data_IF_084969809723
#
_entry.id   IF_084969809723
#
_cell.length_a   1.000
_cell.length_b   1.000
_cell.length_c   1.000
_cell.angle_alpha   90.00
_cell.angle_beta   90.00
_cell.angle_gamma   90.00
#
_symmetry.space_group_name_H-M   'P 1'
#
loop_
_entity.id
_entity.type
_entity.pdbx_description
1 polymer ?
#
# COMPACT_ATOMS: atom_id res chain seq x y z
N UNK A 1 17.33 0.06 -15.34
CA UNK A 1 15.74 0.68 -14.77
C UNK A 1 15.19 0.91 -15.91
N UNK A 2 13.93 0.35 -16.53
CA UNK A 2 13.05 1.36 -17.44
C UNK A 2 12.13 2.10 -17.01
N UNK A 3 11.93 2.89 -17.82
CA UNK A 3 10.82 4.10 -17.14
C UNK A 3 9.20 3.88 -18.34
N UNK A 4 8.80 3.90 -18.05
CA UNK A 4 7.14 3.57 -18.76
C UNK A 4 6.35 5.46 -18.40
N UNK A 5 5.78 5.95 -19.10
CA UNK A 5 5.32 6.83 -19.15
C UNK A 5 3.85 6.82 -19.53
N UNK A 6 2.84 6.62 -18.42
CA UNK A 6 1.10 6.62 -18.86
C UNK A 6 0.67 7.63 -18.81
N UNK A 7 -0.19 8.24 -19.54
CA UNK A 7 -1.70 9.09 -19.54
C UNK A 7 -1.25 10.35 -18.53
N UNK A 8 -1.49 11.18 -18.22
CA UNK A 8 -2.23 12.31 -17.44
C UNK A 8 -0.70 12.41 -16.29
N UNK A 9 0.45 12.55 -17.02
CA UNK A 9 1.54 12.67 -16.01
C UNK A 9 2.03 11.10 -14.70
N UNK A 10 1.29 9.90 -15.39
CA UNK A 10 1.57 9.41 -14.25
C UNK A 10 2.88 8.01 -14.97
N UNK A 11 3.69 7.39 -14.06
CA UNK A 11 5.10 6.99 -14.40
C UNK A 11 4.94 5.67 -14.02
N UNK A 12 5.58 4.64 -14.55
CA UNK A 12 6.02 3.17 -13.78
C UNK A 12 7.14 3.15 -14.08
N UNK A 13 7.86 3.16 -13.01
CA UNK A 13 9.94 3.39 -13.04
C UNK A 13 9.88 1.33 -12.96
N UNK A 14 10.81 0.34 -13.42
CA UNK A 14 11.31 -1.25 -12.73
C UNK A 14 11.27 -2.24 -13.96
N UNK A 15 11.96 -3.20 -13.87
CA UNK A 15 11.49 -3.92 -15.27
C UNK A 15 10.14 -4.43 -14.91
N UNK A 16 8.75 -4.36 -15.45
CA UNK A 16 7.32 -4.69 -15.77
C UNK A 16 7.09 -6.03 -15.83
N UNK A 17 7.33 -6.59 -15.02
CA UNK A 17 7.03 -8.31 -14.85
C UNK A 17 5.83 -8.62 -13.83
N UNK A 18 4.70 -8.72 -14.77
CA UNK A 18 3.38 -8.82 -14.33
C UNK A 18 2.74 -10.25 -14.62
N UNK A 19 2.59 -10.85 -13.97
CA UNK A 19 1.47 -12.12 -14.00
C UNK A 19 -0.09 -12.10 -13.25
N UNK A 20 -1.12 -11.88 -14.23
CA UNK A 20 -2.15 -12.07 -13.95
C UNK A 20 -2.68 -10.25 -12.94
N UNK A 21 -2.08 -9.63 -13.32
CA UNK A 21 -1.91 -8.46 -12.76
C UNK A 21 -2.57 -7.34 -13.23
N UNK A 22 -3.15 -6.38 -12.67
CA UNK A 22 -3.92 -5.01 -13.31
C UNK A 22 -3.26 -3.90 -12.48
N UNK A 23 -3.05 -3.11 -13.52
CA UNK A 23 -2.59 -1.33 -12.88
C UNK A 23 -3.28 -0.66 -13.41
N UNK A 24 -3.93 0.43 -12.71
CA UNK A 24 -5.06 1.58 -13.14
C UNK A 24 -4.45 2.72 -12.60
N UNK A 25 -4.44 3.88 -13.68
CA UNK A 25 -4.32 5.06 -13.17
C UNK A 25 -5.56 5.89 -13.44
N UNK A 26 -6.61 6.28 -12.30
CA UNK A 26 -7.56 7.01 -12.15
C UNK A 26 -7.56 8.50 -12.30
N UNK A 27 -6.31 9.00 -11.85
CA UNK A 27 -5.99 10.25 -11.10
C UNK A 27 -4.44 10.55 -12.11
N UNK A 28 -3.94 11.85 -11.67
CA UNK A 28 -2.49 12.33 -12.45
C UNK A 28 -1.37 12.15 -11.97
N UNK A 29 -0.28 12.26 -12.11
CA UNK A 29 1.17 11.92 -11.77
C UNK A 29 1.58 11.11 -11.16
N UNK A 30 0.72 9.72 -10.74
CA UNK A 30 0.96 9.00 -9.87
C UNK A 30 2.41 8.25 -10.21
N UNK A 31 3.19 7.40 -9.11
CA UNK A 31 3.82 6.98 -9.62
C UNK A 31 4.26 5.22 -9.18
N UNK A 32 4.55 4.20 -9.98
CA UNK A 32 4.62 2.81 -9.19
C UNK A 32 6.74 2.87 -9.93
N UNK A 33 6.60 2.10 -8.55
CA UNK A 33 8.15 2.26 -8.69
C UNK A 33 8.08 0.57 -8.14
N UNK A 34 8.75 -0.26 -9.45
CA UNK A 34 9.48 -1.32 -9.36
C UNK A 34 10.66 -1.42 -8.96
N UNK A 35 11.31 -2.05 -7.82
CA UNK A 35 12.87 -2.40 -7.51
C UNK A 35 13.32 -3.24 -8.65
N UNK A 36 14.68 -3.46 -8.72
CA UNK A 36 15.18 -4.81 -9.58
C UNK A 36 14.62 -6.15 -8.56
N UNK A 37 14.33 -6.66 -9.61
CA UNK A 37 13.67 -7.99 -9.55
C UNK A 37 11.99 -7.97 -8.57
N UNK A 38 11.88 -6.66 -8.17
CA UNK A 38 10.27 -6.15 -7.84
C UNK A 38 9.51 -7.47 -9.03
N UNK A 39 8.57 -7.92 -9.49
CA UNK A 39 7.26 -8.55 -9.74
C UNK A 39 6.01 -8.70 -8.89
N UNK A 40 4.72 -8.19 -10.14
CA UNK A 40 3.72 -8.32 -9.26
C UNK A 40 2.76 -9.68 -9.98
N UNK A 41 2.15 -10.39 -8.89
CA UNK A 41 1.67 -11.79 -9.39
C UNK A 41 0.86 -11.68 -8.60
N UNK A 42 -0.87 -11.53 -9.72
CA UNK A 42 -2.22 -12.02 -9.05
C UNK A 42 -2.63 -10.24 -8.08
N UNK A 43 -1.80 -9.51 -8.57
CA UNK A 43 -2.04 -8.09 -7.88
C UNK A 43 -2.57 -6.97 -9.18
N UNK A 44 -3.50 -5.98 -7.77
CA UNK A 44 -4.74 -5.04 -8.31
C UNK A 44 -4.36 -3.60 -7.71
N UNK A 45 -3.79 -2.95 -8.57
CA UNK A 45 -2.73 -2.07 -7.84
C UNK A 45 -3.71 -0.82 -8.54
N UNK A 46 -4.65 0.22 -7.80
CA UNK A 46 -5.35 1.36 -8.52
C UNK A 46 -5.21 2.70 -7.67
N UNK A 47 -4.61 3.40 -8.63
CA UNK A 47 -4.78 5.17 -8.14
C UNK A 47 -5.63 5.46 -8.27
N UNK A 48 -6.24 5.70 -7.54
CA UNK A 48 -7.75 6.76 -7.18
C UNK A 48 -7.74 7.80 -7.40
N UNK A 49 -6.79 8.58 -7.16
CA UNK A 49 -6.54 9.99 -6.39
C UNK A 49 -5.13 10.32 -7.53
N UNK A 50 -4.37 11.36 -7.44
CA UNK A 50 -2.80 12.01 -7.86
C UNK A 50 -1.97 11.99 -7.21
N UNK A 51 -1.26 12.16 -7.44
CA UNK A 51 0.82 12.41 -6.81
C UNK A 51 0.63 11.47 -6.08
N UNK A 52 0.38 10.23 -5.77
CA UNK A 52 0.79 9.23 -5.18
C UNK A 52 1.55 8.04 -5.34
N UNK A 53 2.40 8.10 -4.40
CA UNK A 53 3.56 6.82 -4.91
C UNK A 53 3.67 5.35 -4.22
N UNK A 54 3.92 4.24 -5.08
CA UNK A 54 3.09 2.94 -4.59
C UNK A 54 4.72 2.90 -5.16
N UNK A 55 6.01 2.34 -3.70
CA UNK A 55 6.93 1.72 -4.16
C UNK A 55 6.91 -0.14 -3.55
N UNK A 56 7.70 -0.57 -4.46
CA UNK A 56 7.82 -2.20 -4.46
C UNK A 56 9.44 -2.41 -4.23
N UNK A 57 9.61 -2.70 -3.35
CA UNK A 57 11.46 -3.14 -2.90
C UNK A 57 11.55 -4.37 -3.76
N UNK A 58 12.65 -5.10 -3.55
CA UNK A 58 12.90 -6.63 -3.99
C UNK A 58 11.71 -7.92 -3.28
N UNK A 59 10.24 -7.82 -4.22
CA UNK A 59 9.55 -8.74 -3.59
C UNK A 59 8.46 -8.62 -4.59
N UNK A 60 7.98 -9.61 -4.18
CA UNK A 60 6.41 -10.27 -5.49
C UNK A 60 5.32 -9.73 -4.00
N UNK A 61 4.56 -8.94 -4.93
CA UNK A 61 3.80 -8.30 -4.43
C UNK A 61 2.13 -9.26 -4.69
N UNK A 62 1.59 -9.80 -4.14
CA UNK A 62 0.05 -9.98 -4.57
C UNK A 62 -1.10 -9.95 -3.33
N UNK A 63 -2.31 -9.64 -4.09
CA UNK A 63 -3.38 -8.56 -3.33
C UNK A 63 -3.54 -7.03 -4.47
N UNK A 64 -4.16 -6.23 -3.34
CA UNK A 64 -5.17 -5.24 -3.83
C UNK A 64 -4.49 -3.51 -3.14
N UNK A 65 -3.78 -3.26 -3.56
CA UNK A 65 -3.71 -1.39 -3.30
C UNK A 65 -4.50 -0.32 -3.78
N UNK A 66 -5.15 0.11 -3.32
CA UNK A 66 -6.46 1.37 -3.55
C UNK A 66 -5.55 3.12 -2.67
N UNK A 67 -5.11 3.34 -3.29
CA UNK A 67 -4.03 4.14 -3.41
C UNK A 67 -4.71 6.08 -3.53
N UNK A 68 -5.14 6.76 -2.98
CA UNK A 68 -5.59 7.81 -2.81
C UNK A 68 -4.87 9.26 -3.27
N UNK A 69 -5.02 10.76 -3.36
CA UNK A 69 -4.09 11.57 -3.16
C UNK A 69 -3.48 12.03 -2.47
N UNK A 70 -1.83 11.98 -2.63
CA UNK A 70 -0.91 12.35 -1.76
C UNK A 70 -0.61 11.55 -0.78
N UNK A 71 -0.79 10.21 -1.61
CA UNK A 71 -0.63 8.95 -0.45
C UNK A 71 0.45 7.97 -0.99
N UNK A 72 1.44 7.44 0.39
CA UNK A 72 2.44 6.62 -0.35
C UNK A 72 1.86 5.75 0.15
N UNK A 73 2.30 4.15 -0.48
CA UNK A 73 2.85 2.95 -0.26
C UNK A 73 3.77 2.40 -0.47
N UNK A 74 4.90 2.09 0.97
CA UNK A 74 5.93 1.36 0.84
C UNK A 74 5.84 0.05 1.33
N UNK A 75 6.58 -0.87 0.19
CA UNK A 75 6.46 -2.56 0.38
C UNK A 75 7.96 -2.80 0.15
N UNK A 76 8.73 -3.15 1.43
CA UNK A 76 10.58 -2.99 1.36
C UNK A 76 10.78 -4.66 1.07
N UNK A 77 11.96 -4.90 0.98
CA UNK A 77 12.36 -6.29 0.18
C UNK A 77 12.20 -7.36 0.94
N UNK A 78 12.30 -8.32 0.58
CA UNK A 78 11.75 -9.95 0.36
C UNK A 78 10.15 -10.00 1.23
N UNK A 79 9.53 -9.47 0.97
CA UNK A 79 7.95 -9.99 1.26
C UNK A 79 7.80 -11.12 1.19
N UNK A 80 7.56 -11.99 2.12
CA UNK A 80 6.41 -13.16 1.97
C UNK A 80 5.19 -12.79 2.06
N UNK A 81 4.48 -13.85 1.44
CA UNK A 81 2.93 -13.54 1.30
C UNK A 81 2.30 -15.06 1.20
N UNK A 82 1.19 -15.60 2.05
CA UNK A 82 0.88 -16.88 1.94
C UNK A 82 -0.13 -17.07 1.02
N UNK A 83 -0.98 -15.59 0.31
CA UNK A 83 -2.15 -15.68 -0.42
C UNK A 83 -1.86 -14.63 -1.08
N UNK A 84 -3.05 -14.17 -2.00
CA UNK A 84 -2.88 -13.28 -2.95
C UNK A 84 -4.47 -12.14 -2.32
N UNK A 85 -4.44 -12.16 -1.69
CA UNK A 85 -5.99 -11.52 -0.84
C UNK A 85 -5.51 -10.16 0.05
N UNK A 86 -4.14 -9.75 0.23
CA UNK A 86 -3.81 -8.31 1.43
C UNK A 86 -4.84 -7.53 0.46
N UNK A 87 -4.64 -6.73 1.37
CA UNK A 87 -5.91 -5.55 0.79
C UNK A 87 -5.49 -4.36 1.62
N UNK A 88 -4.49 -3.24 1.13
CA UNK A 88 -3.89 -2.00 1.61
C UNK A 88 -5.01 -1.05 0.74
N UNK A 89 -5.79 -0.14 1.49
CA UNK A 89 -6.25 0.74 1.05
C UNK A 89 -6.21 2.24 2.18
N UNK A 90 -4.99 2.93 1.11
CA UNK A 90 -4.25 4.57 1.57
C UNK A 90 -5.18 5.83 1.06
N UNK A 91 -5.82 5.89 2.06
CA UNK A 91 -6.66 7.37 1.46
C UNK A 91 -6.04 8.68 2.66
N UNK A 92 -6.72 9.75 1.91
CA UNK A 92 -6.44 10.79 3.16
C UNK A 92 -4.81 11.50 3.32
N UNK A 93 -4.07 11.65 2.08
CA UNK A 93 -2.60 11.71 2.95
C UNK A 93 -2.02 11.49 3.73
N UNK A 94 -2.45 10.07 3.46
CA UNK A 94 -1.29 9.26 4.73
C UNK A 94 -0.52 8.02 3.63
N UNK A 95 0.48 7.13 5.07
CA UNK A 95 1.50 6.48 4.14
C UNK A 95 0.60 5.28 4.99
N UNK A 96 1.36 4.04 4.26
CA UNK A 96 1.50 2.91 4.60
C UNK A 96 2.54 2.14 4.35
N UNK A 97 3.80 2.15 5.58
CA UNK A 97 5.05 1.85 5.54
C UNK A 97 5.03 -0.11 5.95
N UNK A 98 5.31 -0.61 4.41
CA UNK A 98 5.89 -1.83 5.22
C UNK A 98 7.26 -2.20 5.30
N UNK A 99 8.20 -2.77 6.39
CA UNK A 99 9.49 -2.55 6.16
C UNK A 99 9.83 -4.19 5.63
N UNK A 100 11.51 -4.62 5.76
CA UNK A 100 12.47 -5.71 4.86
C UNK A 100 11.57 -7.44 5.79
N UNK A 101 11.60 -8.06 4.77
CA UNK A 101 11.52 -9.57 5.65
C UNK A 101 10.47 -9.97 6.39
N UNK A 102 9.19 -8.86 5.74
CA UNK A 102 7.99 -9.46 6.82
C UNK A 102 7.09 -10.50 5.92
N UNK A 103 6.83 -11.69 7.12
CA UNK A 103 5.75 -12.57 6.40
C UNK A 103 4.34 -11.99 6.59
N UNK A 104 3.44 -12.31 5.87
CA UNK A 104 2.53 -12.22 6.03
C UNK A 104 1.15 -13.20 5.48
N UNK A 105 0.20 -13.61 6.41
CA UNK A 105 -0.68 -14.87 6.18
C UNK A 105 -2.06 -14.17 4.80
N UNK A 106 -2.67 -14.74 5.32
CA UNK A 106 -3.92 -14.91 3.97
C UNK A 106 -5.10 -13.76 5.12
N UNK A 107 -5.65 -12.91 4.30
CA UNK A 107 -7.09 -12.09 4.83
C UNK A 107 -6.25 -10.92 5.52
N UNK A 108 -5.21 -10.21 5.28
CA UNK A 108 -4.89 -9.03 5.79
C UNK A 108 -4.97 -8.06 4.95
N UNK A 109 -5.74 -7.07 6.52
CA UNK A 109 -6.58 -5.77 6.20
C UNK A 109 -5.26 -4.48 6.47
N UNK A 110 -5.27 -3.68 5.56
CA UNK A 110 -4.41 -2.18 6.22
C UNK A 110 -5.39 -1.21 5.69
N UNK A 111 -5.97 -0.57 6.52
CA UNK A 111 -7.07 0.63 6.49
C UNK A 111 -6.56 1.91 7.01
N UNK A 112 -6.02 3.00 6.34
CA UNK A 112 -5.55 4.22 6.85
C UNK A 112 -6.46 5.06 6.75
N UNK A 113 -7.87 4.97 7.35
CA UNK A 113 -9.12 5.72 7.33
C UNK A 113 -9.92 5.30 7.84
N UNK A 114 -11.08 5.59 7.98
CA UNK A 114 -12.31 4.89 8.72
C UNK A 114 -13.08 5.07 7.48
N UNK A 115 -13.24 5.94 6.61
CA UNK A 115 -13.70 6.28 4.92
C UNK A 115 -14.49 7.71 5.31
N UNK A 116 -15.23 7.40 6.32
CA UNK A 116 -16.04 7.95 6.94
C UNK A 116 -16.40 8.97 8.46
N UNK A 117 -15.97 10.33 8.16
CA UNK A 117 -15.85 11.16 9.52
C UNK A 117 -16.89 10.91 10.66
N UNK A 118 -16.41 10.98 12.04
CA UNK A 118 -17.03 11.44 12.75
C UNK A 118 -16.58 12.79 13.53
N UNK A 119 -17.65 13.10 13.96
CA UNK A 119 -17.76 14.76 14.42
C UNK A 119 -17.73 14.73 15.84
N UNK A 120 -17.33 15.77 16.79
CA UNK A 120 -17.58 15.90 17.52
C UNK A 120 -19.37 17.13 17.95
N UNK A 121 -20.16 16.50 18.72
CA UNK A 121 -21.20 17.48 18.81
C UNK A 121 -21.26 19.16 19.08
N UNK A 122 -19.93 19.00 20.00
CA UNK A 122 -20.08 20.61 20.30
C UNK A 122 -19.07 21.73 19.71
N UNK A 123 -18.09 20.89 19.16
CA UNK A 123 -16.77 21.75 18.39
C UNK A 123 -16.98 21.69 17.08
N UNK A 124 -17.64 20.66 16.81
CA UNK A 124 -17.50 20.00 15.54
C UNK A 124 -17.01 20.19 14.64
N UNK A 125 -15.22 19.40 15.18
CA UNK A 125 -14.27 18.84 15.06
C UNK A 125 -13.96 17.27 14.55
N UNK A 126 -13.48 16.88 13.23
CA UNK A 126 -13.33 15.77 13.30
C UNK A 126 -12.29 15.11 14.38
N UNK A 127 -13.00 14.07 14.49
CA UNK A 127 -12.84 12.96 15.43
C UNK A 127 -11.98 11.73 15.30
N UNK A 128 -12.01 11.46 14.06
CA UNK A 128 -11.55 10.54 13.54
C UNK A 128 -10.03 10.20 12.16
N UNK A 129 -9.65 12.00 12.04
CA UNK A 129 -8.59 11.94 11.39
C UNK A 129 -7.65 10.68 10.77
N UNK A 130 -7.19 10.55 9.26
CA UNK A 130 -7.01 9.28 9.07
C UNK A 130 -5.32 9.50 9.85
N UNK A 131 -4.85 7.92 9.92
CA UNK A 131 -3.05 8.40 9.98
C UNK A 131 -1.99 6.99 9.38
N UNK A 132 -1.43 7.49 9.44
CA UNK A 132 -0.27 6.40 8.97
C UNK A 132 -0.09 5.24 9.81
N UNK A 133 -0.03 4.08 8.78
CA UNK A 133 0.65 2.87 9.50
C UNK A 133 1.94 2.45 9.16
N UNK A 134 2.82 2.36 9.98
CA UNK A 134 4.12 1.65 10.07
C UNK A 134 4.22 0.55 11.02
N UNK A 135 4.68 -0.83 9.72
CA UNK A 135 5.01 -2.03 10.36
C UNK A 135 6.62 -2.08 9.79
N UNK A 136 7.11 -2.27 11.11
CA UNK A 136 8.82 -2.57 11.13
C UNK A 136 8.98 -3.52 10.41
N UNK A 137 10.54 -3.71 10.28
CA UNK A 137 10.95 -5.04 9.42
C UNK A 137 10.86 -6.47 10.09
N UNK A 138 11.11 -7.62 9.37
CA UNK A 138 10.87 -8.89 9.96
C UNK A 138 9.73 -9.04 11.00
N UNK A 139 8.57 -8.59 10.48
CA UNK A 139 7.29 -9.18 11.44
C UNK A 139 6.66 -10.32 10.83
N UNK A 140 5.91 -11.05 11.90
CA UNK A 140 5.29 -12.29 11.11
C UNK A 140 3.41 -11.77 11.19
N UNK A 141 3.00 -11.86 10.16
CA UNK A 141 1.58 -11.41 10.28
C UNK A 141 0.47 -12.47 10.00
N UNK A 142 -0.33 -12.88 11.44
CA UNK A 142 -1.11 -14.05 11.20
C UNK A 142 -2.40 -13.87 10.19
N UNK A 143 -3.19 -14.88 10.16
CA UNK A 143 -4.19 -14.69 9.01
C UNK A 143 -5.29 -13.89 10.30
N UNK A 144 -5.97 -13.04 8.52
CA UNK A 144 -7.11 -12.42 9.44
C UNK A 144 -6.47 -11.29 10.05
N UNK A 145 -5.82 -10.49 10.24
CA UNK A 145 -5.29 -9.60 10.80
C UNK A 145 -5.71 -8.25 10.14
N UNK A 146 -6.07 -7.32 11.03
CA UNK A 146 -6.35 -5.65 10.61
C UNK A 146 -5.91 -4.75 11.19
N UNK A 147 -5.09 -4.12 10.32
CA UNK A 147 -4.42 -2.64 10.96
C UNK A 147 -4.89 -1.63 10.47
N UNK A 148 -5.42 -0.78 11.65
CA UNK A 148 -6.29 0.40 11.39
C UNK A 148 -5.28 1.81 11.41
N UNK A 149 -5.64 2.79 11.43
CA UNK A 149 -5.45 3.79 11.34
C UNK A 149 -4.53 4.54 12.47
N UNK A 150 -3.29 4.52 12.50
CA UNK A 150 -2.24 4.77 13.47
C UNK A 150 -1.64 3.67 13.56
N UNK A 151 -1.65 2.71 13.54
CA UNK A 151 -0.97 1.07 13.65
C UNK A 151 0.47 1.10 13.65
N UNK A 152 1.12 1.11 14.99
CA UNK A 152 2.36 0.79 15.01
C UNK A 152 2.89 -0.34 15.11
N UNK A 153 3.61 -1.06 14.62
CA UNK A 153 4.06 -2.75 14.97
C UNK A 153 5.70 -2.82 14.30
N UNK A 154 6.12 -3.25 15.84
CA UNK A 154 7.82 -2.84 15.77
C UNK A 154 8.43 -4.06 15.23
N UNK A 155 9.67 -3.74 14.87
CA UNK A 155 10.80 -4.81 14.49
C UNK A 155 10.72 -6.11 14.93
N UNK A 156 10.37 -7.10 14.20
CA UNK A 156 10.63 -8.62 14.83
C UNK A 156 9.41 -9.18 15.77
N UNK A 157 8.54 -8.14 15.79
CA UNK A 157 6.91 -9.05 16.50
C UNK A 157 5.94 -10.02 15.66
N UNK A 158 5.20 -10.27 16.21
CA UNK A 158 4.48 -11.62 16.20
C UNK A 158 2.87 -11.30 16.32
#
# INVERSE_FOLDING_TARGET
>A
MQKFEAENGNVIYGDLQCKDSKIEFMGKNNILFLSEKANLRNAQITFVGSNALVFIGKSCFRGRIMIFTNCVCYIGNALGQSASDMFLNITSESYCIIGDDCLFSWGVVLESSDHHPIFDFKTHQCLNPSKSIYLGDHIWVGQEVGFLKGCFIASGSV
#
